data_IF_708352521654
#
_entry.id   IF_708352521654
#
_cell.length_a   1.000
_cell.length_b   1.000
_cell.length_c   1.000
_cell.angle_alpha   90.00
_cell.angle_beta   90.00
_cell.angle_gamma   90.00
#
_symmetry.space_group_name_H-M   'P 1'
#
loop_
_entity.id
_entity.type
_entity.pdbx_description
1 polymer ?
#
# COMPACT_ATOMS: atom_id res chain seq x y z
N UNK A 1 -1.96 -52.62 -60.96
CA UNK A 1 -3.77 -53.00 -60.81
C UNK A 1 -4.09 -52.63 -59.50
N UNK A 2 -4.81 -51.51 -59.33
CA UNK A 2 -5.88 -50.99 -57.95
C UNK A 2 -5.90 -52.13 -57.20
N UNK A 3 -7.35 -51.85 -55.78
CA UNK A 3 -7.29 -50.63 -55.21
C UNK A 3 -7.72 -50.62 -53.95
N UNK A 4 -7.16 -49.36 -53.25
CA UNK A 4 -7.50 -48.75 -52.10
C UNK A 4 -8.72 -49.58 -51.03
N UNK A 5 -8.32 -49.79 -49.61
CA UNK A 5 -9.22 -49.52 -48.44
C UNK A 5 -8.54 -48.87 -47.21
N UNK A 6 -9.50 -47.56 -47.09
CA UNK A 6 -8.83 -47.05 -45.87
C UNK A 6 -9.54 -47.24 -44.81
N UNK A 7 -8.49 -47.98 -43.76
CA UNK A 7 -9.40 -47.08 -42.50
C UNK A 7 -8.48 -46.86 -41.23
N UNK A 8 -8.96 -45.21 -40.78
CA UNK A 8 -8.23 -44.72 -40.03
C UNK A 8 -8.87 -45.42 -38.66
N UNK A 9 -8.27 -45.55 -37.68
CA UNK A 9 -8.13 -45.75 -36.19
C UNK A 9 -7.17 -45.04 -35.34
N UNK A 10 -7.21 -43.32 -35.52
CA UNK A 10 -6.51 -42.60 -34.52
C UNK A 10 -6.29 -43.36 -32.69
N UNK A 11 -5.62 -43.28 -32.12
CA UNK A 11 -5.51 -43.34 -30.75
C UNK A 11 -5.60 -42.26 -30.34
N UNK A 12 -6.77 -42.24 -29.28
CA UNK A 12 -7.00 -41.01 -28.18
C UNK A 12 -6.92 -41.16 -26.90
N UNK A 13 -5.37 -40.50 -26.97
CA UNK A 13 -4.92 -40.35 -25.50
C UNK A 13 -5.76 -39.06 -25.38
N UNK A 14 -6.55 -39.22 -23.88
CA UNK A 14 -6.97 -38.82 -23.01
C UNK A 14 -6.16 -37.92 -22.81
N UNK A 15 -5.77 -36.23 -23.18
CA UNK A 15 -5.03 -35.23 -22.46
C UNK A 15 -6.15 -34.89 -21.66
N UNK A 16 -5.54 -34.63 -20.20
CA UNK A 16 -6.76 -34.23 -19.09
C UNK A 16 -5.84 -32.55 -19.69
N UNK A 17 -6.92 -31.64 -20.23
CA UNK A 17 -6.92 -30.13 -20.10
C UNK A 17 -6.86 -29.48 -18.97
N UNK A 18 -5.92 -29.08 -18.10
CA UNK A 18 -6.07 -28.91 -16.92
C UNK A 18 -7.00 -26.96 -17.62
N UNK A 19 -8.21 -26.64 -17.13
CA UNK A 19 -9.05 -25.24 -17.86
C UNK A 19 -8.38 -24.97 -16.49
N UNK A 20 -7.08 -24.00 -16.97
CA UNK A 20 -6.78 -23.39 -15.90
C UNK A 20 -7.65 -21.89 -16.30
N UNK A 21 -8.72 -21.66 -15.85
CA UNK A 21 -9.23 -20.15 -15.66
C UNK A 21 -8.22 -19.15 -15.41
N UNK A 22 -7.51 -18.84 -16.46
CA UNK A 22 -7.08 -17.41 -16.23
C UNK A 22 -7.97 -16.40 -16.46
N UNK A 23 -8.33 -15.99 -14.83
CA UNK A 23 -8.69 -14.88 -14.17
C UNK A 23 -8.10 -13.77 -14.70
N UNK A 24 -8.22 -13.27 -15.93
CA UNK A 24 -7.65 -12.14 -16.77
C UNK A 24 -8.66 -10.89 -15.79
N UNK A 25 -7.60 -10.47 -14.82
CA UNK A 25 -7.93 -9.23 -13.92
C UNK A 25 -8.09 -8.14 -14.60
N UNK A 26 -7.46 -8.11 -16.08
CA UNK A 26 -7.59 -6.83 -16.83
C UNK A 26 -6.81 -5.91 -16.95
N UNK A 27 -5.54 -6.51 -16.33
CA UNK A 27 -4.10 -5.21 -16.44
C UNK A 27 -3.66 -5.55 -17.79
N UNK A 28 -4.38 -4.49 -18.22
CA UNK A 28 -3.94 -4.23 -19.99
C UNK A 28 -2.34 -4.39 -19.64
N UNK A 29 -1.51 -5.06 -20.29
CA UNK A 29 0.02 -5.01 -20.92
C UNK A 29 0.40 -3.38 -21.39
N UNK A 30 1.11 -2.62 -20.68
CA UNK A 30 2.23 -2.08 -20.80
C UNK A 30 1.16 -0.37 -21.47
N UNK A 31 -0.29 -0.21 -21.25
CA UNK A 31 -0.65 1.09 -21.73
C UNK A 31 -0.59 1.93 -20.11
N UNK A 32 -0.39 3.27 -20.86
CA UNK A 32 0.20 4.26 -19.62
C UNK A 32 -1.47 4.34 -18.73
N UNK A 33 -1.45 4.98 -17.44
CA UNK A 33 -2.48 4.80 -17.16
C UNK A 33 -3.30 6.10 -17.65
N UNK A 34 -4.79 6.01 -18.51
CA UNK A 34 -5.05 6.27 -19.08
C UNK A 34 -6.25 6.95 -18.66
N UNK A 35 -6.65 8.26 -17.24
CA UNK A 35 -7.55 8.96 -17.07
C UNK A 35 -8.85 8.71 -17.68
N UNK A 36 -10.20 8.18 -17.53
CA UNK A 36 -11.36 8.07 -17.87
C UNK A 36 -12.74 8.94 -17.25
N UNK A 37 -12.49 10.38 -17.72
CA UNK A 37 -13.54 10.94 -16.70
C UNK A 37 -14.61 9.93 -16.73
N UNK A 38 -15.37 9.38 -17.83
CA UNK A 38 -16.62 8.33 -17.71
C UNK A 38 -16.40 7.61 -16.46
N UNK A 39 -15.75 7.57 -15.69
CA UNK A 39 -16.08 6.48 -14.00
C UNK A 39 -17.27 7.17 -13.25
N UNK A 40 -16.69 8.46 -13.61
CA UNK A 40 -17.81 9.13 -12.35
C UNK A 40 -19.08 9.14 -12.60
N UNK A 41 -19.72 8.06 -13.62
CA UNK A 41 -21.14 7.64 -13.67
C UNK A 41 -21.32 5.80 -12.80
N UNK A 42 -20.35 5.68 -12.12
CA UNK A 42 -20.10 4.19 -12.22
C UNK A 42 -20.00 4.32 -10.59
N UNK A 43 -20.92 3.67 -9.37
CA UNK A 43 -20.24 3.57 -8.24
C UNK A 43 -20.06 2.26 -8.15
N UNK A 44 -18.67 1.93 -7.34
CA UNK A 44 -17.99 0.61 -6.88
C UNK A 44 -18.60 0.05 -6.04
N UNK A 45 -18.59 0.99 -4.86
CA UNK A 45 -19.11 0.65 -3.67
C UNK A 45 -18.11 0.75 -2.73
N UNK A 46 -18.20 -0.12 -1.45
CA UNK A 46 -17.35 -0.30 -1.07
C UNK A 46 -16.83 -1.76 -0.91
N UNK A 47 -15.80 -1.94 -0.87
CA UNK A 47 -14.63 -3.05 -0.99
C UNK A 47 -14.22 -3.27 0.30
N UNK A 48 -15.05 -4.82 0.86
CA UNK A 48 -14.68 -5.22 2.47
C UNK A 48 -13.31 -5.89 1.86
N UNK A 49 -12.30 -5.59 1.75
CA UNK A 49 -11.06 -6.14 1.58
C UNK A 49 -10.49 -6.92 3.36
N UNK A 50 -11.50 -6.30 4.51
CA UNK A 50 -10.96 -7.14 5.65
C UNK A 50 -11.95 -8.24 5.69
N UNK A 51 -12.20 -8.84 4.98
CA UNK A 51 -12.50 -10.05 4.11
C UNK A 51 -11.93 -10.79 3.24
N UNK A 52 -10.84 -10.74 2.93
CA UNK A 52 -10.66 -10.82 1.71
C UNK A 52 -11.38 -10.79 0.70
N UNK A 53 -12.21 -10.35 -0.03
CA UNK A 53 -12.89 -10.05 -0.89
C UNK A 53 -12.83 -9.18 -1.62
N UNK A 54 -12.70 -9.66 -3.49
CA UNK A 54 -13.00 -8.62 -3.80
C UNK A 54 -14.70 -8.37 -4.63
N UNK A 55 -15.64 -8.04 -4.01
CA UNK A 55 -17.37 -8.21 -4.37
C UNK A 55 -17.35 -6.63 -5.12
N UNK A 56 -16.88 -6.84 -6.30
CA UNK A 56 -16.89 -6.22 -7.39
C UNK A 56 -18.06 -6.53 -8.60
N UNK A 57 -19.07 -5.58 -8.98
CA UNK A 57 -19.65 -6.49 -10.25
C UNK A 57 -18.55 -6.20 -11.45
N UNK A 58 -19.01 -7.93 -12.06
CA UNK A 58 -17.91 -8.63 -13.35
C UNK A 58 -18.15 -7.06 -14.50
N UNK A 59 -18.93 -6.62 -14.70
CA UNK A 59 -19.01 -5.13 -15.85
C UNK A 59 -18.34 -4.38 -14.95
N UNK A 60 -17.58 -3.74 -14.04
CA UNK A 60 -17.06 -2.87 -13.26
C UNK A 60 -15.29 -3.33 -13.46
N UNK A 61 -15.20 -4.62 -12.88
CA UNK A 61 -13.96 -5.11 -13.08
C UNK A 61 -12.96 -4.64 -13.86
N UNK A 62 -13.58 -4.62 -15.12
CA UNK A 62 -12.72 -3.95 -16.18
C UNK A 62 -12.13 -2.70 -16.14
N UNK A 63 -12.50 -1.84 -15.34
CA UNK A 63 -12.84 -0.45 -15.11
C UNK A 63 -11.33 -0.58 -13.60
N UNK A 64 -11.03 -1.31 -13.60
CA UNK A 64 -10.37 -1.26 -11.64
C UNK A 64 -8.63 -1.44 -12.31
N UNK A 65 -7.88 -0.59 -11.95
CA UNK A 65 -6.52 -1.28 -12.03
C UNK A 65 -6.10 -1.54 -10.61
N UNK A 66 -5.19 -2.28 -9.99
CA UNK A 66 -4.80 -2.65 -8.75
C UNK A 66 -3.44 -2.04 -8.56
N UNK A 67 -2.86 -1.97 -7.51
CA UNK A 67 -2.26 -1.26 -6.57
C UNK A 67 -0.95 -2.50 -6.81
N UNK A 68 0.75 -2.66 -7.13
CA UNK A 68 1.36 -3.34 -7.30
C UNK A 68 2.04 -3.81 -5.96
N UNK A 69 1.50 -4.66 -5.09
CA UNK A 69 1.67 -5.21 -3.67
C UNK A 69 3.20 -6.30 -3.39
N UNK A 70 3.77 -5.58 -2.59
CA UNK A 70 4.73 -6.32 -1.90
C UNK A 70 4.25 -7.59 -2.37
N UNK A 71 5.75 -8.53 -2.69
CA UNK A 71 5.68 -9.91 -2.74
C UNK A 71 5.30 -10.48 -3.87
N UNK A 72 4.20 -9.92 -5.05
CA UNK A 72 3.46 -10.64 -5.61
C UNK A 72 3.71 -10.40 -7.13
N UNK A 73 3.50 -10.91 -7.93
CA UNK A 73 3.95 -10.99 -9.46
C UNK A 73 3.22 -9.50 -10.05
N UNK A 74 4.12 -8.78 -10.91
CA UNK A 74 3.54 -7.51 -11.33
C UNK A 74 2.43 -7.72 -12.40
N UNK A 75 2.51 -9.48 -13.40
CA UNK A 75 1.31 -9.22 -14.05
C UNK A 75 0.24 -10.14 -13.37
N UNK A 76 0.42 -10.49 -12.54
CA UNK A 76 -0.60 -11.11 -11.61
C UNK A 76 -0.99 -10.89 -9.85
N UNK A 77 -1.37 -9.91 -9.64
CA UNK A 77 -1.53 -9.52 -7.94
C UNK A 77 -1.81 -10.86 -7.41
N UNK A 78 -2.46 -11.38 -8.11
CA UNK A 78 -3.38 -12.59 -6.83
C UNK A 78 -1.80 -13.78 -6.64
N UNK A 79 -0.85 -13.81 -7.70
CA UNK A 79 0.29 -15.12 -7.39
C UNK A 79 1.62 -14.25 -6.49
N UNK A 80 1.42 -15.08 -5.69
CA UNK A 80 2.58 -14.58 -4.74
C UNK A 80 4.24 -14.67 -5.75
N UNK A 81 4.76 -13.87 -6.18
CA UNK A 81 6.32 -14.33 -6.40
C UNK A 81 7.33 -14.85 -5.05
N UNK A 82 7.39 -16.09 -5.12
CA UNK A 82 7.80 -16.86 -3.84
C UNK A 82 9.48 -16.61 -4.10
N UNK A 83 9.93 -16.09 -4.93
CA UNK A 83 11.95 -15.99 -5.27
C UNK A 83 11.81 -14.77 -4.20
N UNK A 84 10.95 -13.69 -4.90
CA UNK A 84 11.11 -12.17 -3.92
C UNK A 84 10.87 -12.11 -2.75
N UNK A 85 10.05 -13.05 -2.34
CA UNK A 85 9.14 -13.05 -0.47
C UNK A 85 10.42 -13.56 0.00
N UNK A 86 11.16 -14.93 -0.33
CA UNK A 86 12.09 -15.69 -0.12
C UNK A 86 13.53 -14.53 0.55
N UNK A 87 13.89 -14.06 -1.07
CA UNK A 87 15.12 -13.18 -0.71
C UNK A 87 14.89 -11.79 -0.03
N UNK A 88 13.33 -11.16 0.00
CA UNK A 88 13.32 -10.30 1.40
C UNK A 88 13.50 -11.03 2.89
N UNK A 89 12.98 -12.34 2.93
CA UNK A 89 12.71 -12.83 3.90
C UNK A 89 13.93 -13.17 4.77
N UNK A 90 15.14 -13.70 3.70
CA UNK A 90 16.32 -14.46 3.72
C UNK A 90 17.58 -13.16 4.10
N UNK A 91 16.88 -11.76 3.88
CA UNK A 91 17.64 -10.72 3.77
C UNK A 91 17.64 -10.30 5.08
N UNK A 92 16.12 -10.11 6.02
CA UNK A 92 15.27 -9.67 6.88
C UNK A 92 15.33 -10.61 8.19
N UNK A 93 16.14 -12.02 7.88
CA UNK A 93 16.05 -12.58 9.07
C UNK A 93 17.31 -13.84 9.27
N UNK A 94 18.18 -13.81 8.19
CA UNK A 94 19.07 -14.53 8.65
C UNK A 94 20.26 -13.76 9.79
N UNK A 95 19.97 -12.42 9.70
CA UNK A 95 21.12 -11.84 11.19
C UNK A 95 20.26 -10.94 11.87
N UNK A 96 20.88 -11.09 13.05
CA UNK A 96 20.08 -10.13 13.57
C UNK A 96 20.63 -8.72 13.20
N UNK A 97 19.15 -7.60 12.81
CA UNK A 97 19.32 -6.44 12.70
C UNK A 97 19.34 -5.53 13.99
N UNK A 98 19.82 -4.90 14.78
CA UNK A 98 20.45 -4.48 15.77
C UNK A 98 20.61 -2.75 15.62
N UNK A 99 21.09 -2.33 14.34
CA UNK A 99 21.10 -0.62 14.42
C UNK A 99 20.72 -0.33 12.93
N UNK A 100 20.92 0.62 12.02
CA UNK A 100 20.38 1.10 11.04
C UNK A 100 21.64 0.61 10.40
N UNK A 101 23.07 0.75 10.64
CA UNK A 101 24.00 0.00 9.85
C UNK A 101 23.60 -2.05 9.14
N UNK A 102 23.89 -2.49 10.05
CA UNK A 102 22.86 -3.68 10.03
C UNK A 102 21.25 -3.74 9.04
N UNK A 103 20.69 -2.69 9.69
CA UNK A 103 19.47 -2.63 8.65
C UNK A 103 19.56 -2.54 6.81
N UNK A 104 20.77 -1.68 7.16
CA UNK A 104 21.28 -1.32 5.74
C UNK A 104 21.83 -2.18 5.09
N UNK A 105 22.75 -3.05 5.80
CA UNK A 105 23.27 -4.67 5.12
C UNK A 105 22.12 -4.99 4.69
N UNK A 106 21.16 -5.29 5.31
CA UNK A 106 19.72 -6.12 5.01
C UNK A 106 19.31 -5.43 3.98
N UNK A 107 18.71 -4.48 3.60
CA UNK A 107 18.03 -3.47 2.41
C UNK A 107 18.55 -3.96 1.55
N UNK A 108 19.81 -3.73 1.06
CA UNK A 108 20.78 -3.46 0.33
C UNK A 108 20.92 -4.78 -0.60
N UNK A 109 20.06 -6.37 0.09
CA UNK A 109 20.34 -7.73 -0.35
C UNK A 109 19.11 -7.42 -1.36
N UNK A 110 17.95 -6.60 -0.65
CA UNK A 110 16.53 -7.17 -1.76
C UNK A 110 16.52 -5.47 -2.94
N UNK A 111 17.51 -4.32 -2.56
CA UNK A 111 17.28 -2.98 -3.08
C UNK A 111 19.14 -3.24 -4.44
N UNK A 112 19.19 -4.19 -4.73
CA UNK A 112 20.14 -4.30 -5.63
C UNK A 112 20.70 -2.84 -6.20
N UNK A 113 19.84 -2.24 -6.67
CA UNK A 113 20.17 -0.48 -7.42
C UNK A 113 21.19 0.25 -6.71
N UNK A 114 20.70 0.05 -5.36
CA UNK A 114 21.02 1.13 -4.38
C UNK A 114 22.86 0.60 -3.92
N UNK A 115 23.61 1.91 -3.84
CA UNK A 115 25.07 1.86 -3.39
C UNK A 115 25.39 1.57 -1.92
N UNK A 116 26.29 0.56 -1.59
CA UNK A 116 26.81 0.26 -0.48
C UNK A 116 27.72 1.48 0.02
N UNK A 117 28.05 2.26 -0.40
CA UNK A 117 28.91 3.31 -0.84
C UNK A 117 28.48 4.78 -0.34
N UNK A 118 27.19 4.34 -0.69
CA UNK A 118 26.12 5.99 0.20
C UNK A 118 26.11 6.55 1.47
N UNK A 119 26.59 7.38 1.65
CA UNK A 119 26.86 7.38 2.70
C UNK A 119 25.21 7.85 3.83
N UNK A 120 24.30 8.84 2.36
CA UNK A 120 23.25 8.75 2.85
C UNK A 120 21.72 7.97 2.92
N UNK A 121 22.23 7.29 2.77
CA UNK A 121 21.18 5.58 2.74
C UNK A 121 21.16 5.35 4.34
N UNK A 122 19.92 5.50 4.62
CA UNK A 122 19.82 5.65 6.63
C UNK A 122 20.07 6.85 6.94
N UNK A 123 20.68 7.56 6.69
CA UNK A 123 21.35 9.17 7.72
C UNK A 123 20.32 8.94 8.68
N UNK A 124 19.22 9.83 8.28
CA UNK A 124 17.88 9.72 9.29
C UNK A 124 17.74 9.16 10.31
N UNK A 125 17.79 7.78 10.17
CA UNK A 125 17.67 6.92 11.12
C UNK A 125 18.75 7.00 12.10
N UNK A 126 19.92 6.98 11.38
CA UNK A 126 21.41 7.15 12.20
C UNK A 126 21.32 8.10 13.02
N UNK A 127 20.63 9.49 12.65
CA UNK A 127 21.02 10.69 13.55
C UNK A 127 19.56 10.27 14.88
N UNK A 128 18.64 9.35 14.18
CA UNK A 128 17.39 9.13 15.20
C UNK A 128 18.19 8.14 16.17
N UNK A 129 19.28 7.58 16.11
CA UNK A 129 19.79 6.67 16.60
C UNK A 129 20.88 7.30 17.73
N UNK A 130 21.54 7.96 17.21
CA UNK A 130 22.29 9.07 17.71
C UNK A 130 21.58 10.13 18.60
N UNK A 131 21.02 10.18 18.49
CA UNK A 131 19.69 11.30 19.40
C UNK A 131 19.12 10.54 20.27
N UNK A 132 18.79 9.53 20.11
CA UNK A 132 17.77 8.89 21.02
C UNK A 132 18.23 7.30 21.09
N UNK A 133 19.27 7.53 22.16
CA UNK A 133 19.81 6.04 21.84
C UNK A 133 19.18 4.65 22.72
N UNK A 134 18.62 5.22 24.04
CA UNK A 134 17.84 4.08 24.47
C UNK A 134 16.77 4.07 24.37
N UNK A 135 15.93 4.56 23.61
CA UNK A 135 14.46 4.26 22.49
C UNK A 135 15.00 3.52 21.72
N UNK A 136 16.01 4.26 20.90
CA UNK A 136 16.64 3.31 19.72
C UNK A 136 17.57 1.73 19.87
N UNK A 137 17.87 1.56 21.37
CA UNK A 137 18.00 0.21 21.56
C UNK A 137 16.51 -0.31 22.01
N UNK A 138 15.77 -0.36 22.79
CA UNK A 138 14.81 -0.68 22.50
C UNK A 138 13.68 -0.51 21.20
N UNK A 139 13.89 -0.10 20.63
CA UNK A 139 13.11 -0.13 18.93
C UNK A 139 13.53 -1.23 18.15
N UNK A 140 15.26 -1.87 18.15
CA UNK A 140 15.80 -2.61 17.48
C UNK A 140 15.64 -3.84 17.99
N UNK A 141 15.69 -3.65 18.98
CA UNK A 141 15.74 -4.98 19.77
C UNK A 141 14.11 -5.55 20.26
N UNK A 142 12.86 -4.52 20.06
CA UNK A 142 11.92 -5.50 20.18
C UNK A 142 10.78 -4.72 19.56
N UNK A 143 10.38 -3.47 18.92
CA UNK A 143 9.47 -2.89 17.51
C UNK A 143 10.22 -3.25 16.39
N UNK A 144 11.27 -3.34 16.10
CA UNK A 144 11.82 -3.43 15.28
C UNK A 144 11.70 -5.03 14.48
N UNK A 145 11.74 -6.26 15.22
CA UNK A 145 11.59 -7.04 15.08
C UNK A 145 9.77 -7.64 14.79
N UNK A 146 8.76 -6.75 15.41
CA UNK A 146 7.57 -6.93 15.09
C UNK A 146 7.51 -6.01 13.77
N UNK A 147 8.10 -5.06 13.16
CA UNK A 147 7.61 -4.49 12.24
C UNK A 147 8.15 -5.50 11.04
N UNK A 148 9.35 -6.46 10.96
CA UNK A 148 10.06 -7.43 10.33
C UNK A 148 8.53 -8.86 10.00
N UNK A 149 7.93 -8.73 10.80
CA UNK A 149 6.73 -10.21 11.17
C UNK A 149 5.66 -9.60 10.68
N UNK A 150 5.14 -8.36 11.12
CA UNK A 150 4.30 -7.96 10.12
C UNK A 150 3.62 -7.81 8.59
N UNK A 151 5.69 -7.03 8.53
CA UNK A 151 5.61 -6.76 6.50
C UNK A 151 5.70 -8.82 6.16
N UNK A 152 6.21 -9.27 6.64
CA UNK A 152 6.22 -10.87 6.52
C UNK A 152 4.97 -11.68 6.37
N UNK A 153 4.50 -11.46 7.12
CA UNK A 153 2.75 -11.89 6.97
C UNK A 153 1.74 -11.28 5.86
N UNK A 154 1.77 -10.21 5.05
CA UNK A 154 1.61 -9.43 4.50
C UNK A 154 0.52 -10.18 3.64
N UNK A 155 0.70 -10.90 3.12
CA UNK A 155 0.57 -12.42 1.81
C UNK A 155 -0.49 -12.94 3.02
N UNK A 156 -0.62 -13.22 4.08
CA UNK A 156 -2.03 -14.47 4.63
C UNK A 156 -3.10 -12.71 5.32
N UNK A 157 -2.22 -11.84 5.28
CA UNK A 157 -3.53 -10.71 5.94
C UNK A 157 -3.99 -10.05 4.72
N UNK A 158 -3.58 -10.13 3.24
CA UNK A 158 -3.84 -9.34 2.46
C UNK A 158 -3.83 -10.54 1.20
N UNK A 159 -5.19 -11.97 1.15
CA UNK A 159 -4.39 -12.26 -0.11
C UNK A 159 -5.57 -11.82 -1.51
N UNK A 160 -6.32 -10.46 -1.40
CA UNK A 160 -6.64 -10.15 -2.76
C UNK A 160 -6.01 -9.03 -3.22
N UNK A 161 -6.14 -8.71 -4.22
CA UNK A 161 -5.50 -7.09 -4.66
C UNK A 161 -6.02 -6.27 -4.25
N UNK A 162 -5.33 -4.99 -3.84
CA UNK A 162 -6.18 -3.52 -3.55
C UNK A 162 -6.06 -2.87 -4.77
N UNK A 163 -7.83 -2.25 -5.03
CA UNK A 163 -7.82 -1.75 -5.88
C UNK A 163 -7.39 -0.17 -6.09
N UNK A 164 -6.98 0.32 -7.19
CA UNK A 164 -6.77 1.81 -7.21
C UNK A 164 -7.75 2.40 -6.65
N UNK A 165 -8.03 3.71 -6.19
CA UNK A 165 -8.48 4.66 -5.86
C UNK A 165 -8.37 5.88 -6.81
N UNK A 166 -8.81 5.39 -8.22
CA UNK A 166 -7.94 6.50 -9.40
C UNK A 166 -8.81 7.53 -9.34
N UNK A 167 -8.92 8.43 -10.40
CA UNK A 167 -9.38 9.63 -10.62
C UNK A 167 -10.81 9.39 -11.38
N UNK A 168 -12.08 9.84 -11.27
CA UNK A 168 -13.45 10.17 -11.43
C UNK A 168 -13.59 8.69 -10.76
N UNK A 169 -13.04 8.13 -9.67
CA UNK A 169 -13.98 7.17 -9.61
C UNK A 169 -14.65 7.28 -7.96
N UNK A 170 -16.12 6.57 -8.00
CA UNK A 170 -17.02 6.50 -6.64
C UNK A 170 -16.71 5.41 -5.68
N UNK A 171 -15.29 4.96 -4.99
CA UNK A 171 -14.94 3.98 -4.33
C UNK A 171 -14.53 3.80 -3.29
N UNK A 172 -15.36 2.89 -1.93
CA UNK A 172 -14.45 2.45 -1.16
C UNK A 172 -13.49 1.52 -0.50
N UNK A 173 -12.87 1.49 -0.25
CA UNK A 173 -12.13 -0.08 0.45
C UNK A 173 -12.02 0.13 2.02
N UNK A 174 -12.47 -0.63 2.61
CA UNK A 174 -12.25 -1.45 3.78
C UNK A 174 -11.42 -2.16 4.43
N UNK A 175 -10.15 -1.95 4.83
CA UNK A 175 -9.57 -2.92 5.75
C UNK A 175 -9.23 -2.97 7.11
N UNK A 176 -8.75 -3.87 7.60
CA UNK A 176 -8.86 -3.72 8.98
C UNK A 176 -7.37 -3.05 9.93
N UNK A 177 -7.09 -2.72 10.83
CA UNK A 177 -5.59 -2.43 11.26
C UNK A 177 -4.84 -3.15 11.42
N UNK A 178 -4.98 -4.79 11.01
CA UNK A 178 -3.36 -5.45 11.09
C UNK A 178 -3.18 -5.16 9.59
N UNK A 179 -4.09 -5.03 8.82
CA UNK A 179 -3.68 -5.47 7.36
C UNK A 179 -3.52 -3.61 7.06
N UNK A 180 -3.59 -2.94 7.73
CA UNK A 180 -2.82 -1.23 7.76
C UNK A 180 -1.13 -1.24 7.81
N UNK A 181 -1.31 -1.92 9.60
CA UNK A 181 0.32 -2.16 10.16
C UNK A 181 0.52 -3.11 9.49
N UNK A 182 0.74 -4.35 8.42
CA UNK A 182 1.23 -5.11 7.74
C UNK A 182 1.49 -3.88 6.59
N UNK A 183 0.81 -3.36 5.55
CA UNK A 183 1.01 -2.11 4.96
C UNK A 183 2.23 -1.45 5.23
N UNK A 184 1.85 -0.68 6.48
CA UNK A 184 3.07 0.28 6.59
C UNK A 184 4.25 -0.10 7.13
N UNK A 185 4.16 -1.45 7.53
CA UNK A 185 5.53 -2.19 7.86
C UNK A 185 6.21 -2.44 6.46
N UNK A 186 5.54 -2.83 5.63
CA UNK A 186 6.48 -2.97 3.99
C UNK A 186 7.12 -1.40 3.57
N UNK A 187 6.14 -0.53 4.00
CA UNK A 187 6.49 1.04 3.73
C UNK A 187 7.60 1.42 4.40
N UNK A 188 8.08 0.62 5.42
CA UNK A 188 8.86 1.57 6.69
C UNK A 188 9.97 0.46 6.45
N UNK A 189 10.01 -0.72 6.05
CA UNK A 189 11.27 -1.62 5.56
C UNK A 189 11.55 -0.91 4.44
N UNK A 190 10.79 -0.11 2.89
CA UNK A 190 11.36 0.11 2.04
C UNK A 190 10.78 -1.23 0.81
N UNK A 191 10.15 -1.81 1.20
CA UNK A 191 9.40 -3.33 0.18
C UNK A 191 8.71 -2.69 -0.91
N UNK A 192 8.05 -2.10 -0.33
CA UNK A 192 7.27 -1.32 -1.67
C UNK A 192 8.36 -0.05 -2.40
N UNK A 193 8.34 -0.40 -3.54
CA UNK A 193 8.78 0.43 -4.66
C UNK A 193 8.25 1.43 -4.98
N UNK A 194 9.11 2.08 -5.89
CA UNK A 194 7.98 3.94 -6.41
C UNK A 194 7.51 3.17 -8.08
N UNK A 195 7.49 1.99 -8.26
CA UNK A 195 6.83 1.43 -9.39
C UNK A 195 5.05 2.48 -9.21
N UNK A 196 4.17 2.36 -8.10
CA UNK A 196 2.89 2.08 -8.51
C UNK A 196 2.79 3.65 -8.85
N UNK A 197 3.93 4.82 -8.45
CA UNK A 197 4.08 6.21 -9.12
C UNK A 197 4.36 6.00 -10.28
N UNK A 198 5.22 5.52 -10.70
CA UNK A 198 6.00 5.55 -11.94
C UNK A 198 4.70 5.59 -13.32
N UNK A 199 3.88 4.52 -12.74
CA UNK A 199 2.71 3.76 -13.60
C UNK A 199 1.44 4.43 -13.36
N UNK A 200 0.92 5.13 -12.01
CA UNK A 200 -0.45 5.45 -11.69
C UNK A 200 -0.14 7.00 -11.53
N UNK A 201 0.62 7.87 -11.13
CA UNK A 201 1.39 9.07 -10.78
C UNK A 201 0.81 9.25 -9.22
N UNK A 202 0.57 8.12 -8.62
CA UNK A 202 0.13 7.90 -7.24
C UNK A 202 1.50 8.34 -6.41
N UNK A 203 1.07 9.27 -5.18
CA UNK A 203 2.33 9.82 -4.37
C UNK A 203 3.09 8.10 -4.44
N UNK A 204 4.27 8.49 -3.59
CA UNK A 204 5.47 7.94 -3.04
C UNK A 204 5.06 7.26 -1.84
N UNK A 205 5.53 5.62 -1.92
CA UNK A 205 4.43 4.75 -0.41
C UNK A 205 6.00 4.32 0.20
N UNK A 206 7.15 4.32 -0.60
CA UNK A 206 8.09 4.20 0.12
C UNK A 206 8.97 4.90 1.25
N UNK A 207 9.05 4.59 2.37
CA UNK A 207 9.91 5.63 3.35
C UNK A 207 11.20 5.82 3.41
N UNK A 208 11.62 5.21 2.18
CA UNK A 208 13.24 5.86 1.70
C UNK A 208 13.59 7.17 2.02
N UNK A 209 12.82 7.82 1.11
CA UNK A 209 12.80 9.12 1.54
C UNK A 209 13.05 9.98 2.51
N UNK A 210 12.28 9.47 3.85
CA UNK A 210 12.27 10.06 5.25
C UNK A 210 13.59 9.16 6.06
N UNK A 211 13.46 7.94 5.17
CA UNK A 211 14.62 7.22 6.29
C UNK A 211 16.03 7.88 6.09
N UNK A 212 16.08 8.50 4.42
CA UNK A 212 17.39 9.05 4.01
C UNK A 212 17.26 10.27 3.28
N UNK A 213 18.22 10.96 3.31
CA UNK A 213 18.31 12.23 2.84
C UNK A 213 19.57 12.60 2.21
N UNK A 214 19.67 12.87 0.94
CA UNK A 214 20.52 13.30 0.41
C UNK A 214 21.21 14.59 0.38
N UNK A 215 20.53 15.41 1.04
CA UNK A 215 21.06 16.55 2.09
C UNK A 215 21.77 16.22 3.48
N UNK A 216 21.48 17.28 4.01
CA UNK A 216 22.16 17.02 5.71
C UNK A 216 20.77 16.28 6.26
N UNK A 217 21.05 15.86 7.17
CA UNK A 217 20.19 15.06 8.29
C UNK A 217 18.96 16.37 9.02
N UNK A 218 17.63 15.95 9.05
CA UNK A 218 17.13 17.11 9.69
C UNK A 218 16.25 16.65 10.58
N UNK A 219 16.41 17.60 11.83
CA UNK A 219 15.55 17.30 13.28
C UNK A 219 13.67 16.75 12.68
N UNK A 220 13.33 17.48 12.07
CA UNK A 220 11.84 16.88 11.47
C UNK A 220 11.79 15.59 11.31
N UNK A 221 12.95 15.53 10.39
CA UNK A 221 12.53 13.89 10.08
C UNK A 221 12.99 12.62 10.94
N UNK A 222 13.64 13.44 11.96
CA UNK A 222 14.10 12.70 12.90
C UNK A 222 13.11 12.15 14.18
N UNK A 223 11.72 13.23 14.20
CA UNK A 223 10.80 13.32 15.34
C UNK A 223 9.79 12.30 14.15
N UNK A 224 9.79 12.67 13.06
CA UNK A 224 8.82 12.05 11.92
C UNK A 224 8.57 10.70 12.37
N UNK A 225 10.17 9.93 11.95
CA UNK A 225 10.91 8.59 12.28
C UNK A 225 10.11 8.11 14.34
N UNK A 226 10.86 9.01 15.06
CA UNK A 226 10.16 8.05 16.19
C UNK A 226 8.56 8.37 16.27
N UNK A 227 7.64 9.35 15.87
CA UNK A 227 6.39 9.16 15.56
C UNK A 227 6.11 8.00 14.75
N UNK A 228 6.88 7.54 13.92
CA UNK A 228 6.34 6.12 13.28
C UNK A 228 6.85 5.22 14.06
N UNK A 229 8.08 4.75 14.47
CA UNK A 229 8.14 4.05 15.23
C UNK A 229 7.36 4.02 16.73
N UNK A 230 6.95 5.01 17.27
CA UNK A 230 5.88 5.14 18.44
C UNK A 230 4.34 4.21 17.88
N UNK A 231 4.06 4.61 16.87
CA UNK A 231 2.98 3.91 16.15
C UNK A 231 2.85 2.29 16.51
N UNK A 232 4.39 1.69 15.79
CA UNK A 232 4.34 0.81 15.94
C UNK A 232 4.50 -0.14 17.30
N UNK A 233 5.30 0.36 18.10
CA UNK A 233 5.25 0.19 19.49
C UNK A 233 3.83 0.07 20.30
N UNK A 234 3.05 1.01 20.23
CA UNK A 234 1.69 0.76 20.29
C UNK A 234 0.98 -0.09 19.36
N UNK A 235 0.94 -0.50 17.99
CA UNK A 235 0.56 -1.71 17.68
C UNK A 235 0.82 -2.78 18.33
N UNK A 236 2.31 -3.22 18.61
CA UNK A 236 2.99 -3.95 19.36
C UNK A 236 2.16 -4.55 20.54
N UNK A 237 1.42 -3.51 21.28
CA UNK A 237 1.04 -4.00 22.49
C UNK A 237 -0.53 -4.45 22.39
N UNK A 238 -0.91 -4.39 21.02
CA UNK A 238 -2.48 -5.33 21.24
C UNK A 238 -2.48 -6.21 20.60
N UNK A 239 -3.45 -7.10 20.73
CA UNK A 239 -3.92 -8.26 20.68
C UNK A 239 -3.78 -8.31 18.96
N UNK A 240 -3.75 -9.25 18.36
CA UNK A 240 -4.35 -9.05 16.56
C UNK A 240 -5.46 -9.85 16.64
N UNK A 241 -6.35 -10.15 17.48
CA UNK A 241 -7.98 -9.64 17.30
C UNK A 241 -8.37 -8.68 17.18
N UNK A 242 -8.03 -7.61 18.63
CA UNK A 242 -8.55 -6.35 18.31
C UNK A 242 -8.15 -5.47 17.28
N UNK A 243 -6.77 -5.82 16.54
CA UNK A 243 -6.37 -5.47 15.31
C UNK A 243 -7.12 -5.60 14.06
N UNK A 244 -7.60 -6.98 14.29
CA UNK A 244 -8.59 -7.17 13.02
C UNK A 244 -10.20 -7.17 13.38
N UNK A 245 -10.39 -6.25 14.31
CA UNK A 245 -11.82 -6.05 14.44
C UNK A 245 -12.18 -4.42 14.66
N UNK A 246 -10.65 -3.52 14.17
CA UNK A 246 -11.03 -2.38 13.96
C UNK A 246 -11.14 -1.79 12.35
N UNK A 247 -11.79 -1.73 12.12
CA UNK A 247 -11.83 -1.39 10.66
C UNK A 247 -11.55 0.01 9.94
N UNK A 248 -10.73 0.49 9.35
CA UNK A 248 -10.40 1.75 8.45
C UNK A 248 -11.05 1.43 7.21
N UNK A 249 -11.61 2.38 6.94
CA UNK A 249 -12.95 2.82 5.27
C UNK A 249 -11.77 4.17 4.87
N UNK A 250 -11.49 3.98 3.58
CA UNK A 250 -10.87 5.06 2.56
C UNK A 250 -11.76 5.20 1.26
N UNK A 251 -12.23 6.07 1.36
CA UNK A 251 -12.97 6.85 0.66
C UNK A 251 -13.00 7.43 -0.81
N UNK A 252 -13.03 7.46 -2.06
CA UNK A 252 -12.88 8.41 -3.27
C UNK A 252 -14.17 8.77 -3.63
N UNK A 253 -14.30 9.87 -3.61
CA UNK A 253 -15.67 10.98 -3.98
C UNK A 253 -15.27 11.51 -5.27
N UNK A 254 -16.14 11.16 -6.49
CA UNK A 254 -15.91 12.27 -7.76
C UNK A 254 -17.49 12.67 -8.11
N UNK A 255 -17.84 14.05 -7.52
CA UNK A 255 -19.49 14.98 -8.01
C UNK A 255 -19.28 15.04 -9.68
N UNK A 256 -20.16 14.37 -10.28
CA UNK A 256 -21.01 14.84 -11.67
C UNK A 256 -20.98 16.53 -11.99
N UNK A 257 -20.89 16.79 -12.88
CA UNK A 257 -21.18 18.57 -13.27
C UNK A 257 -22.40 18.71 -12.77
N UNK A 258 -23.60 17.98 -13.08
CA UNK A 258 -24.75 18.39 -12.13
C UNK A 258 -25.22 18.11 -11.19
N UNK A 259 -24.24 17.35 -10.42
CA UNK A 259 -24.23 17.00 -8.88
C UNK A 259 -23.58 17.90 -8.06
N UNK A 260 -22.76 19.55 -8.70
CA UNK A 260 -22.61 20.52 -8.39
C UNK A 260 -23.87 21.39 -7.82
N UNK A 261 -24.04 22.05 -6.57
CA UNK A 261 -25.17 23.17 -6.25
C UNK A 261 -25.04 24.11 -7.16
N UNK A 262 -26.10 25.08 -7.85
CA UNK A 262 -26.45 26.09 -8.44
C UNK A 262 -25.96 26.95 -7.71
N UNK A 263 -24.81 27.29 -7.19
CA UNK A 263 -24.26 28.31 -5.96
C UNK A 263 -25.13 29.89 -6.47
N UNK A 264 -25.42 30.37 -7.86
CA UNK A 264 -25.57 31.61 -7.95
C UNK A 264 -27.46 31.84 -7.37
N UNK A 265 -28.01 30.17 -8.01
CA UNK A 265 -29.55 30.78 -7.91
C UNK A 265 -29.74 30.06 -6.05
N UNK A 266 -29.26 29.19 -5.27
CA UNK A 266 -29.19 28.73 -4.39
C UNK A 266 -30.22 29.46 -3.07
N UNK A 267 -30.97 28.92 -2.34
CA UNK A 267 -31.94 29.71 -1.84
C UNK A 267 -31.59 29.08 -0.17
N UNK A 268 -30.81 27.90 -0.11
CA UNK A 268 -30.53 27.69 1.08
C UNK A 268 -29.75 28.23 2.60
N UNK A 269 -30.58 28.13 3.81
CA UNK A 269 -30.28 29.07 4.67
C UNK A 269 -29.11 28.60 5.12
N UNK A 270 -28.09 29.81 5.67
CA UNK A 270 -26.78 29.57 5.93
C UNK A 270 -27.18 28.24 7.63
N UNK A 271 -25.97 27.22 7.74
CA UNK A 271 -26.15 27.20 9.08
C UNK A 271 -25.65 27.53 10.30
N UNK A 272 -25.55 27.12 11.13
CA UNK A 272 -25.04 27.55 12.69
C UNK A 272 -23.80 27.50 12.45
N UNK A 273 -22.83 28.11 12.99
CA UNK A 273 -21.58 28.41 13.43
C UNK A 273 -21.31 28.78 14.21
N UNK A 274 -19.79 28.35 15.04
CA UNK A 274 -19.27 27.79 16.30
C UNK A 274 -17.47 28.17 16.09
N UNK A 275 -17.27 29.43 16.64
CA UNK A 275 -15.95 29.67 16.48
C UNK A 275 -14.91 29.67 17.84
N UNK A 276 -14.38 28.80 17.98
CA UNK A 276 -13.57 28.07 18.86
C UNK A 276 -11.91 27.99 18.64
N UNK A 277 -11.30 29.28 19.30
CA UNK A 277 -9.84 29.90 19.38
C UNK A 277 -8.84 29.38 20.14
N UNK A 278 -9.66 28.43 21.23
CA UNK A 278 -8.63 27.33 22.09
C UNK A 278 -8.51 25.91 21.42
N UNK A 279 -8.92 25.20 20.90
CA UNK A 279 -9.05 24.16 20.10
C UNK A 279 -8.62 24.28 18.36
N UNK A 280 -7.95 22.63 18.76
CA UNK A 280 -7.47 22.50 17.20
C UNK A 280 -8.36 21.34 16.59
N UNK A 281 -8.43 21.11 15.30
CA UNK A 281 -9.34 20.25 14.21
C UNK A 281 -9.24 18.89 15.22
N UNK A 282 -7.91 17.83 15.43
CA UNK A 282 -7.88 17.03 16.44
C UNK A 282 -8.56 16.31 17.51
N UNK A 283 -8.66 17.54 18.69
CA UNK A 283 -9.42 17.84 19.67
C UNK A 283 -10.94 17.79 19.56
N UNK A 284 -11.52 18.10 18.36
CA UNK A 284 -12.76 17.86 18.33
C UNK A 284 -13.43 16.41 17.93
N UNK A 285 -13.73 15.34 18.96
CA UNK A 285 -14.29 13.93 19.01
C UNK A 285 -15.59 14.45 18.41
N UNK A 286 -15.93 13.14 17.29
CA UNK A 286 -17.65 13.23 16.60
C UNK A 286 -17.93 14.38 16.06
N UNK A 287 -16.88 14.52 15.30
CA UNK A 287 -17.19 15.98 13.71
C UNK A 287 -16.34 15.30 12.67
N UNK A 288 -17.05 15.87 11.53
CA UNK A 288 -15.96 15.45 10.47
C UNK A 288 -14.84 16.46 11.11
N UNK A 289 -13.70 16.08 10.68
CA UNK A 289 -12.66 16.55 11.02
C UNK A 289 -12.14 16.70 9.62
N UNK A 290 -11.80 18.14 9.16
CA UNK A 290 -11.09 18.58 8.39
C UNK A 290 -9.45 18.69 8.03
N UNK A 291 -8.89 17.53 6.85
CA UNK A 291 -7.33 17.82 6.70
C UNK A 291 -7.39 18.84 5.64
N UNK A 292 -6.12 19.81 5.88
CA UNK A 292 -5.90 20.78 4.76
C UNK A 292 -4.95 19.95 4.00
N UNK A 293 -5.65 19.15 2.70
CA UNK A 293 -4.44 18.39 2.07
C UNK A 293 -4.21 19.08 1.02
N UNK A 294 -2.87 18.32 0.26
CA UNK A 294 -2.57 18.35 -0.79
C UNK A 294 -2.89 17.69 -1.77
N UNK A 295 -3.39 18.27 -3.21
CA UNK A 295 -3.80 17.46 -4.13
C UNK A 295 -3.17 15.78 -4.20
N UNK A 296 -1.71 15.30 -3.85
CA UNK A 296 -1.38 14.34 -3.43
C UNK A 296 -1.53 14.35 -1.88
N UNK A 297 -2.31 13.38 -1.42
CA UNK A 297 -2.68 13.07 -0.16
C UNK A 297 -1.20 12.65 0.46
N UNK A 298 -1.06 13.66 1.69
CA UNK A 298 0.01 13.00 2.78
C UNK A 298 0.83 14.27 2.29
N UNK A 299 0.90 14.99 1.04
CA UNK A 299 2.09 15.92 0.89
C UNK A 299 3.20 15.16 0.90
N UNK A 300 4.42 16.27 2.00
CA UNK A 300 5.66 15.68 2.01
C UNK A 300 6.26 14.80 3.21
N UNK A 301 5.01 14.03 3.77
CA UNK A 301 5.16 12.94 4.90
C UNK A 301 6.18 12.55 5.27
N UNK A 302 6.28 11.62 3.44
CA UNK A 302 7.74 10.60 3.41
C UNK A 302 8.66 11.33 3.01
N UNK A 303 8.90 12.73 2.89
CA UNK A 303 10.15 13.81 2.48
C UNK A 303 10.91 14.57 3.55
N UNK A 304 11.70 14.91 3.99
CA UNK A 304 12.51 15.54 4.41
C UNK A 304 12.72 16.74 4.10
#
# INVERSE_FOLDING_TARGET
MYNRYNNNNNWNRGTRKYVQTKLDFGQKKRMEYIENPSLVRYDFGNLMLCQNELNVEDKLKNHLHYIRMPFYENNNPEKLNVNKYNTIKTALTSYPITNSNTFQYALLQYHPELSNTDRSLLNNLRLYEKKYPEEASAFFKNTFPYIIEQALNLPQYLTKPIPLLGKYMNIAITINRLQAVSLLANQFLCIFTNENNKIYHTPECSFMGLLSSAKSPVDSSVEKIRCIIHYFDKMKKRSTDLLKSELLTYQRVSLKDNDVPDWINSRMNICNFIIDKGRNIEDCENMLQVDFANCYLGGGVLRT
#
